data_IF_342550444190
#
_entry.id   IF_342550444190
#
_cell.length_a   1.000
_cell.length_b   1.000
_cell.length_c   1.000
_cell.angle_alpha   90.00
_cell.angle_beta   90.00
_cell.angle_gamma   90.00
#
_symmetry.space_group_name_H-M   'P 1'
#
loop_
_entity.id
_entity.type
_entity.pdbx_description
1 polymer ?
#
# COMPACT_ATOMS: atom_id res chain seq x y z
N UNK A 1 13.95 -0.09 11.49
CA UNK A 1 12.65 -0.55 11.32
C UNK A 1 11.78 -1.01 10.04
N UNK A 2 11.64 -2.44 9.81
CA UNK A 2 11.18 -2.84 8.29
C UNK A 2 9.78 -2.67 8.22
N UNK A 3 9.35 -2.41 6.97
CA UNK A 3 7.84 -2.40 6.89
C UNK A 3 7.46 -3.53 5.64
N UNK A 4 6.92 -4.64 5.89
CA UNK A 4 6.77 -5.73 5.36
C UNK A 4 5.53 -5.36 4.26
N UNK A 5 5.86 -5.83 3.73
CA UNK A 5 4.60 -5.26 1.69
C UNK A 5 4.81 -6.16 1.13
N UNK A 6 3.51 -6.80 0.41
CA UNK A 6 3.86 -7.68 -0.40
C UNK A 6 3.16 -7.06 -1.90
N UNK A 7 3.77 -7.12 -3.13
CA UNK A 7 3.25 -6.08 -4.05
C UNK A 7 2.09 -7.21 -4.62
N UNK A 8 1.23 -6.25 -4.95
CA UNK A 8 0.18 -7.21 -6.15
C UNK A 8 -0.22 -7.30 -7.23
N UNK A 9 0.21 -5.52 -7.89
CA UNK A 9 0.30 -5.31 -9.32
C UNK A 9 1.47 -4.31 -9.46
N UNK A 10 2.15 -4.71 -10.56
CA UNK A 10 2.96 -3.57 -11.26
C UNK A 10 2.11 -3.60 -12.85
N UNK A 11 2.11 -2.16 -13.05
CA UNK A 11 1.92 -1.87 -14.84
C UNK A 11 2.75 -0.73 -14.64
N UNK A 12 3.03 -1.10 -16.29
CA UNK A 12 4.40 0.37 -16.61
C UNK A 12 3.84 0.46 -18.43
N UNK A 13 3.99 1.92 -18.69
CA UNK A 13 3.41 1.91 -20.29
C UNK A 13 4.12 3.48 -20.31
N UNK A 14 4.66 3.34 -21.42
CA UNK A 14 5.48 4.50 -22.10
C UNK A 14 4.05 5.98 -22.17
N UNK A 15 4.53 6.98 -22.27
CA UNK A 15 3.49 8.03 -22.65
C UNK A 15 3.67 8.23 -23.73
N UNK A 16 5.11 8.56 -24.80
CA UNK A 16 5.82 8.79 -26.06
C UNK A 16 6.11 7.28 -26.38
N UNK A 17 6.58 6.92 -28.39
CA UNK A 17 7.75 6.47 -28.36
C UNK A 17 8.79 6.90 -28.51
N UNK A 18 10.16 6.18 -28.86
CA UNK A 18 11.25 6.87 -29.09
C UNK A 18 12.04 6.40 -28.08
N UNK A 19 13.67 7.04 -28.24
CA UNK A 19 14.46 6.57 -27.10
C UNK A 19 14.30 7.46 -26.32
N UNK A 20 13.51 8.48 -26.35
CA UNK A 20 13.53 9.31 -24.63
C UNK A 20 12.38 9.02 -24.56
N UNK A 21 11.69 8.28 -24.71
CA UNK A 21 10.41 8.06 -23.88
C UNK A 21 10.41 8.08 -22.43
N UNK A 22 9.01 8.81 -21.77
CA UNK A 22 8.83 8.84 -20.48
C UNK A 22 8.06 7.48 -20.05
N UNK A 23 8.64 6.63 -19.19
CA UNK A 23 8.35 5.45 -18.04
C UNK A 23 7.43 6.17 -17.18
N UNK A 24 6.04 5.81 -17.21
CA UNK A 24 4.83 5.67 -16.49
C UNK A 24 4.87 4.57 -15.45
N UNK A 25 5.03 4.45 -14.25
CA UNK A 25 4.90 3.09 -13.32
C UNK A 25 3.55 3.25 -12.65
N UNK A 26 2.93 2.34 -12.39
CA UNK A 26 2.12 2.07 -11.79
C UNK A 26 2.05 1.08 -10.66
N UNK A 27 2.30 0.97 -9.28
CA UNK A 27 2.39 0.21 -8.51
C UNK A 27 1.38 -0.49 -7.08
N UNK A 28 0.80 -0.90 -7.12
CA UNK A 28 0.11 -1.63 -5.96
C UNK A 28 0.59 -2.61 -4.82
N UNK A 29 0.39 -2.06 -3.71
CA UNK A 29 0.75 -2.73 -2.60
C UNK A 29 -0.02 -2.98 -1.69
N UNK A 30 0.53 -4.31 -0.86
CA UNK A 30 -0.64 -4.39 0.81
C UNK A 30 0.43 -4.62 1.78
N UNK A 31 0.21 -3.76 2.75
CA UNK A 31 0.60 -4.42 4.08
C UNK A 31 0.66 -5.82 4.85
N UNK A 32 1.58 -6.69 4.95
CA UNK A 32 1.59 -7.70 5.98
C UNK A 32 1.29 -7.40 7.48
N UNK A 33 1.36 -6.38 7.96
CA UNK A 33 0.46 -6.24 9.48
C UNK A 33 -1.05 -6.42 9.42
N UNK A 34 -1.50 -6.86 10.41
CA UNK A 34 -2.83 -6.94 10.29
C UNK A 34 -3.71 -5.61 10.89
N UNK A 35 -3.49 -4.58 9.59
CA UNK A 35 -3.60 -3.73 9.76
C UNK A 35 -5.45 -3.37 9.17
N UNK A 36 -6.47 -4.80 9.21
CA UNK A 36 -7.77 -4.97 8.58
C UNK A 36 -8.49 -3.81 9.29
N UNK A 37 -8.56 -3.12 8.32
CA UNK A 37 -10.00 -2.28 8.55
C UNK A 37 -11.46 -2.91 8.58
N UNK A 38 -11.99 -2.89 9.83
CA UNK A 38 -12.88 -3.79 9.73
C UNK A 38 -14.03 -3.59 8.71
N UNK A 39 -14.33 -3.93 7.84
CA UNK A 39 -15.47 -3.54 6.66
C UNK A 39 -16.78 -3.17 7.19
N UNK A 40 -17.21 -1.95 7.51
CA UNK A 40 -18.39 -1.49 8.01
C UNK A 40 -20.13 -1.82 8.29
N UNK A 41 -20.09 -2.58 6.85
CA UNK A 41 -20.96 -3.36 6.33
C UNK A 41 -21.13 -5.09 6.68
N UNK A 42 -19.61 -5.60 6.41
CA UNK A 42 -19.35 -6.97 6.66
C UNK A 42 -18.91 -7.61 7.98
N UNK A 43 -18.67 -6.82 9.03
CA UNK A 43 -17.99 -7.30 9.72
C UNK A 43 -16.40 -7.71 9.68
N UNK A 44 -16.19 -7.95 8.03
CA UNK A 44 -15.29 -8.72 7.28
C UNK A 44 -13.36 -7.90 7.97
N UNK A 45 -12.25 -8.55 7.68
CA UNK A 45 -10.97 -7.87 7.57
C UNK A 45 -10.68 -7.49 6.22
N UNK A 46 -10.61 -6.29 5.81
CA UNK A 46 -9.93 -5.73 5.31
C UNK A 46 -8.89 -5.21 4.85
N UNK A 47 -7.96 -6.05 4.01
CA UNK A 47 -6.69 -6.10 3.95
C UNK A 47 -6.80 -4.69 3.02
N UNK A 48 -6.19 -3.44 3.32
CA UNK A 48 -6.01 -2.18 2.80
C UNK A 48 -4.77 -2.41 1.67
N UNK A 49 -5.18 -1.82 0.46
CA UNK A 49 -3.95 -2.09 -0.60
C UNK A 49 -3.61 -0.34 -0.78
N UNK A 50 -2.38 -0.18 -1.20
CA UNK A 50 -1.77 1.23 -1.69
C UNK A 50 -1.10 1.34 -2.83
N UNK A 51 -1.76 2.44 -3.36
CA UNK A 51 -1.21 2.37 -4.81
C UNK A 51 -0.17 4.14 -5.15
N UNK A 52 0.86 3.51 -5.89
CA UNK A 52 1.60 4.66 -5.78
C UNK A 52 2.01 4.85 -7.77
N UNK A 53 2.40 6.23 -7.81
CA UNK A 53 2.75 6.12 -9.83
C UNK A 53 4.21 6.72 -9.31
N UNK A 54 5.36 6.61 -10.62
CA UNK A 54 6.22 7.06 -10.61
C UNK A 54 5.77 7.54 -12.08
N UNK A 55 6.89 8.00 -12.78
CA UNK A 55 7.61 9.07 -14.30
C UNK A 55 8.76 9.31 -14.12
N UNK A 56 9.37 8.39 -15.19
CA UNK A 56 10.66 9.12 -15.33
C UNK A 56 11.52 8.57 -16.91
N UNK A 57 12.27 8.85 -17.54
CA UNK A 57 12.44 8.29 -18.95
C UNK A 57 13.93 6.93 -18.56
N UNK A 58 14.19 6.59 -17.14
CA UNK A 58 14.56 5.37 -16.75
C UNK A 58 13.79 4.70 -15.51
N UNK A 59 13.15 2.96 -16.18
CA UNK A 59 12.58 2.97 -16.25
C UNK A 59 12.50 2.03 -14.56
N UNK A 60 13.67 1.99 -13.98
CA UNK A 60 13.66 1.77 -12.56
C UNK A 60 13.45 2.20 -11.48
N UNK A 61 14.16 4.21 -11.94
CA UNK A 61 14.00 5.49 -11.59
C UNK A 61 12.06 5.74 -11.52
N UNK A 62 11.31 5.29 -12.16
CA UNK A 62 10.31 5.44 -12.19
C UNK A 62 9.47 4.83 -11.12
N UNK A 63 10.17 3.09 -11.21
CA UNK A 63 9.27 2.21 -10.22
C UNK A 63 9.76 1.79 -8.91
N UNK A 64 10.98 2.87 -8.75
CA UNK A 64 11.18 3.08 -7.33
C UNK A 64 10.30 4.38 -6.86
N UNK A 65 9.79 5.06 -7.34
CA UNK A 65 9.22 6.33 -7.53
C UNK A 65 7.63 5.96 -7.04
N UNK A 66 7.51 4.56 -7.97
CA UNK A 66 5.79 4.36 -7.92
C UNK A 66 5.91 3.33 -6.49
N UNK A 67 6.84 2.73 -5.89
CA UNK A 67 7.02 1.85 -4.77
C UNK A 67 6.70 2.76 -3.58
N UNK A 68 7.94 3.58 -3.77
CA UNK A 68 8.02 4.73 -2.38
C UNK A 68 6.97 5.40 -2.48
N UNK A 69 5.97 5.78 -3.52
CA UNK A 69 4.70 6.61 -3.21
C UNK A 69 3.59 6.06 -2.96
N UNK A 70 3.59 4.37 -2.59
CA UNK A 70 2.68 3.28 -2.16
C UNK A 70 3.19 3.40 -0.68
N UNK A 71 4.18 2.88 -0.13
CA UNK A 71 4.77 2.61 1.12
C UNK A 71 4.19 4.17 1.52
N UNK A 72 4.93 5.57 1.49
CA UNK A 72 4.65 6.55 1.84
C UNK A 72 3.34 7.06 2.12
N UNK A 73 2.26 6.62 1.40
CA UNK A 73 0.51 6.50 1.44
C UNK A 73 -0.01 5.30 2.37
N UNK A 74 1.04 3.89 2.89
CA UNK A 74 0.84 3.39 4.11
C UNK A 74 1.18 3.54 4.85
N UNK A 75 2.15 4.11 5.30
CA UNK A 75 3.19 4.74 6.37
C UNK A 75 2.06 5.81 7.00
N UNK A 76 1.90 6.51 6.10
CA UNK A 76 0.81 7.96 7.06
C UNK A 76 -0.32 7.45 6.87
N UNK A 77 -0.54 6.15 6.50
CA UNK A 77 -1.97 5.71 6.87
C UNK A 77 -2.15 5.37 8.32
N UNK A 78 -1.02 4.22 8.17
CA UNK A 78 -0.74 3.37 9.59
C UNK A 78 -0.34 4.62 10.44
N UNK A 79 0.15 6.04 10.81
CA UNK A 79 0.07 7.05 11.76
C UNK A 79 -0.79 7.66 12.29
N UNK A 80 -2.25 7.48 11.47
CA UNK A 80 -3.19 8.08 11.55
C UNK A 80 -4.43 6.86 12.27
N UNK A 81 -4.13 5.81 12.08
CA UNK A 81 -4.75 4.77 12.70
C UNK A 81 -4.59 4.61 14.01
N UNK A 82 -5.25 4.84 15.47
CA UNK A 82 -5.12 4.33 16.64
C UNK A 82 -5.05 3.31 16.91
N UNK A 83 -3.98 2.02 17.39
CA UNK A 83 -3.68 0.91 17.14
C UNK A 83 -5.36 0.33 17.94
N UNK A 84 -5.98 0.17 17.52
CA UNK A 84 -7.42 -0.41 17.88
C UNK A 84 -6.96 -1.94 18.86
N UNK A 85 -6.44 -1.77 20.33
CA UNK A 85 -6.05 -2.96 21.01
C UNK A 85 -7.08 -4.14 21.26
N UNK A 86 -7.94 -4.96 20.58
CA UNK A 86 -8.41 -5.88 20.57
C UNK A 86 -9.11 -6.47 22.65
N UNK A 87 -10.14 -5.42 22.58
CA UNK A 87 -10.17 -5.35 24.79
C UNK A 87 -10.55 -6.65 24.58
N UNK A 88 -9.53 -7.20 25.21
CA UNK A 88 -10.28 -8.15 26.22
C UNK A 88 -11.23 -8.58 26.89
N UNK A 89 -12.75 -9.45 26.32
CA UNK A 89 -13.94 -9.17 26.73
C UNK A 89 -13.35 -10.51 27.70
N UNK A 90 -13.11 -10.08 28.87
CA UNK A 90 -12.90 -11.18 30.00
C UNK A 90 -14.76 -11.45 30.73
N UNK A 91 -15.37 -12.57 30.49
CA UNK A 91 -16.76 -13.52 31.10
C UNK A 91 -16.44 -13.06 32.36
N UNK A 92 -17.21 -12.41 32.75
CA UNK A 92 -18.00 -12.38 34.17
C UNK A 92 -18.08 -13.64 34.47
N UNK A 93 -17.72 -14.26 35.20
CA UNK A 93 -17.99 -15.73 35.71
C UNK A 93 -18.91 -15.13 37.25
N UNK A 94 -20.06 -15.61 37.63
CA UNK A 94 -21.28 -16.55 38.51
C UNK A 94 -21.40 -14.86 39.31
#
# INVERSE_FOLDING_TARGET
MQVPATLLEYSMSAVTEGIDAIATTRVLIRGENNHTSTHTLTGEPVHRTFSGTGSSMDIAVSSVRAYIGALNKMLGFMEQTPSEVPAERTPLSV
#
